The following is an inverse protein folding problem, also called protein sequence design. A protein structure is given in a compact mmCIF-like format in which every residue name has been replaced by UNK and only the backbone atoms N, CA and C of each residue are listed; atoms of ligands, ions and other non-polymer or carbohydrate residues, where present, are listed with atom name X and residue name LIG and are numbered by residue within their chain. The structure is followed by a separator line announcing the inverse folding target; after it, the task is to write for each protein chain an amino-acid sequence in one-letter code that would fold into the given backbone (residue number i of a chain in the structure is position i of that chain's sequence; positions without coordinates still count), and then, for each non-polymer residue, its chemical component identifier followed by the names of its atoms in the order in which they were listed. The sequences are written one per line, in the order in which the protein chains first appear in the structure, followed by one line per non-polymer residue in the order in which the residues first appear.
data_IF_827254228569
#
_entry.id   IF_827254228569
#
_cell.length_a   1.000
_cell.length_b   1.000
_cell.length_c   1.000
_cell.angle_alpha   90.00
_cell.angle_beta   90.00
_cell.angle_gamma   90.00
#
_symmetry.space_group_name_H-M   'P 1'
#
loop_
_entity.id
_entity.type
_entity.pdbx_description
1 polymer ?
#
# COMPACT_ATOMS: atom_id res chain seq x y z
N UNK A 1 -11.45 27.02 12.09
CA UNK A 1 -10.97 26.95 11.12
C UNK A 1 -9.76 26.73 11.31
N UNK A 2 -8.38 25.91 11.12
CA UNK A 2 -7.20 26.15 11.20
C UNK A 2 -5.80 27.11 10.77
N UNK A 3 -6.49 27.75 9.45
CA UNK A 3 -5.62 29.01 8.99
C UNK A 3 -6.63 30.26 8.49
N UNK A 4 -7.81 30.36 8.95
CA UNK A 4 -9.03 31.50 8.90
C UNK A 4 -9.07 31.86 7.56
N UNK A 5 -8.79 30.25 6.27
CA UNK A 5 -9.39 30.40 5.12
C UNK A 5 -11.12 30.23 4.96
N UNK A 6 -12.12 31.08 4.15
CA UNK A 6 -13.26 30.34 3.98
C UNK A 6 -12.84 28.64 3.55
N UNK A 7 -13.76 28.07 3.78
CA UNK A 7 -14.12 26.39 3.51
C UNK A 7 -15.40 26.31 2.60
N UNK A 8 -15.46 25.73 1.90
CA UNK A 8 -16.57 25.58 1.16
C UNK A 8 -17.79 24.50 1.92
N UNK A 9 -17.26 23.68 3.19
CA UNK A 9 -18.19 23.65 4.05
C UNK A 9 -19.03 24.47 5.08
N UNK A 10 -18.35 25.46 4.86
CA UNK A 10 -18.70 26.40 6.40
C UNK A 10 -20.17 27.01 6.27
N UNK A 11 -21.00 27.08 4.93
CA UNK A 11 -22.55 27.05 4.84
C UNK A 11 -23.16 25.87 5.28
N UNK A 12 -22.61 25.16 5.30
CA UNK A 12 -23.29 23.29 5.99
C UNK A 12 -22.89 22.88 7.41
N UNK A 13 -21.94 23.25 7.72
CA UNK A 13 -21.46 22.65 8.74
C UNK A 13 -20.89 24.09 10.21
N UNK A 14 -21.20 23.78 11.27
CA UNK A 14 -21.14 24.04 12.93
C UNK A 14 -19.43 23.80 13.08
N UNK A 15 -19.34 25.17 13.68
CA UNK A 15 -17.94 24.92 14.16
C UNK A 15 -17.64 23.14 15.15
N UNK A 16 -18.73 22.81 15.78
CA UNK A 16 -18.69 21.58 16.51
C UNK A 16 -18.91 20.40 15.37
N UNK A 17 -19.58 19.96 14.08
CA UNK A 17 -19.35 19.74 13.24
C UNK A 17 -17.84 19.16 12.49
N UNK A 18 -17.48 20.40 12.16
CA UNK A 18 -15.91 20.41 11.82
C UNK A 18 -15.16 19.40 13.28
N UNK A 19 -15.38 20.20 14.55
CA UNK A 19 -14.57 19.18 15.29
C UNK A 19 -14.58 17.76 15.76
N UNK A 20 -15.74 17.22 15.42
CA UNK A 20 -16.57 15.76 15.21
C UNK A 20 -15.73 15.51 13.89
N UNK A 21 -16.02 16.01 12.91
CA UNK A 21 -15.00 14.67 11.45
C UNK A 21 -13.46 14.81 11.80
N UNK A 22 -12.79 16.29 12.20
CA UNK A 22 -11.38 16.64 12.39
C UNK A 22 -10.97 14.96 13.51
N UNK A 23 -11.61 15.32 14.58
CA UNK A 23 -11.46 14.22 15.63
C UNK A 23 -11.58 12.72 15.18
N UNK A 24 -12.27 12.78 14.44
CA UNK A 24 -12.78 11.13 14.05
C UNK A 24 -11.82 10.74 12.79
N UNK A 25 -11.56 11.71 11.98
CA UNK A 25 -10.16 11.69 10.63
C UNK A 25 -8.84 11.41 11.89
N UNK A 26 -8.56 12.10 12.75
CA UNK A 26 -7.26 11.76 13.29
C UNK A 26 -7.51 10.67 14.11
N UNK A 27 -8.62 9.88 14.83
CA UNK A 27 -8.44 8.74 15.13
C UNK A 27 -8.86 7.76 14.59
N UNK A 28 -9.17 7.97 13.39
CA UNK A 28 -8.83 6.62 12.02
C UNK A 28 -7.79 6.40 11.91
N UNK A 29 -7.16 7.72 11.56
CA UNK A 29 -5.41 8.13 11.36
C UNK A 29 -4.69 6.93 12.80
N UNK A 30 -4.55 7.39 13.45
CA UNK A 30 -4.01 6.78 14.52
C UNK A 30 -4.37 5.33 14.65
N UNK A 31 -5.74 4.83 14.34
CA UNK A 31 -5.88 3.22 14.75
C UNK A 31 -5.36 2.39 13.33
N UNK A 32 -5.49 3.61 12.22
CA UNK A 32 -4.08 2.97 11.06
C UNK A 32 -2.77 2.65 11.61
N UNK A 33 -2.29 3.70 11.91
CA UNK A 33 -1.06 3.85 12.10
C UNK A 33 -0.20 2.71 13.13
N UNK A 34 -1.16 3.02 14.38
CA UNK A 34 -1.51 1.76 15.82
C UNK A 34 -1.46 0.22 15.45
N UNK A 35 -2.60 -0.29 14.30
CA UNK A 35 -2.37 -1.49 13.96
C UNK A 35 -1.15 -2.13 12.66
N UNK A 36 -0.71 -0.90 11.83
CA UNK A 36 0.23 -1.22 11.27
C UNK A 36 1.27 -1.39 12.00
N UNK A 37 1.65 -0.31 13.31
CA UNK A 37 2.45 -0.73 14.08
C UNK A 37 2.74 -2.08 15.06
N UNK A 38 1.91 -2.54 15.46
CA UNK A 38 1.19 -4.06 15.92
C UNK A 38 1.68 -5.11 15.04
N UNK A 39 1.38 -4.67 13.81
CA UNK A 39 1.56 -5.73 12.71
C UNK A 39 2.84 -5.96 12.59
N UNK A 40 4.35 -4.83 12.78
CA UNK A 40 5.63 -4.76 12.69
C UNK A 40 5.92 -4.99 14.46
N UNK A 41 4.84 -6.14 15.27
CA UNK A 41 5.75 -6.43 16.44
C UNK A 41 7.02 -7.04 16.45
N UNK A 42 6.88 -8.17 15.68
CA UNK A 42 7.83 -9.27 15.07
C UNK A 42 9.41 -8.85 15.20
N UNK A 43 10.29 -9.20 15.80
CA UNK A 43 11.88 -8.86 15.68
C UNK A 43 12.33 -8.37 14.46
N UNK A 44 12.22 -9.45 13.30
CA UNK A 44 12.56 -9.31 11.84
C UNK A 44 11.81 -8.14 10.88
N UNK A 45 10.74 -7.88 11.61
CA UNK A 45 9.78 -7.12 10.70
C UNK A 45 10.03 -5.00 11.25
N UNK A 46 10.84 -5.33 12.26
CA UNK A 46 10.97 -3.68 13.21
C UNK A 46 11.61 -2.60 12.46
N UNK A 47 12.55 -3.20 11.81
CA UNK A 47 12.94 -2.17 10.47
C UNK A 47 11.88 -1.56 9.73
N UNK A 48 10.61 -2.26 9.33
CA UNK A 48 10.17 -1.37 8.38
C UNK A 48 8.77 -0.59 9.33
N UNK A 49 8.82 -0.12 10.42
CA UNK A 49 8.38 0.33 10.89
C UNK A 49 8.62 2.06 10.30
N UNK A 50 10.11 2.34 10.28
CA UNK A 50 10.18 3.37 9.89
C UNK A 50 9.01 3.58 8.06
N UNK A 51 8.67 2.59 7.51
CA UNK A 51 8.05 2.92 6.24
C UNK A 51 5.97 2.92 7.01
N UNK A 52 6.10 3.04 7.95
CA UNK A 52 4.55 3.14 8.76
C UNK A 52 3.99 4.03 7.88
N UNK A 53 4.52 5.97 8.42
CA UNK A 53 4.24 6.78 7.48
C UNK A 53 3.71 6.81 6.18
N UNK A 54 4.58 6.39 5.31
CA UNK A 54 3.78 5.86 3.61
C UNK A 54 2.70 4.81 3.87
N UNK A 55 2.38 4.40 4.43
CA UNK A 55 0.97 3.32 4.81
C UNK A 55 0.00 4.73 4.17
N UNK A 56 0.34 5.81 5.17
CA UNK A 56 -1.22 7.04 4.58
C UNK A 56 -0.90 7.41 3.25
N UNK A 57 0.14 6.90 2.43
CA UNK A 57 0.01 7.42 1.00
C UNK A 57 -0.31 5.97 0.03
N UNK A 58 0.27 4.75 0.64
CA UNK A 58 -0.13 3.85 0.17
C UNK A 58 -1.25 3.55 -0.02
N UNK A 59 -2.49 3.49 0.57
CA UNK A 59 -3.72 3.74 0.57
C UNK A 59 -4.93 4.45 -0.24
N UNK A 60 -4.50 5.39 -0.50
CA UNK A 60 -5.15 6.55 -1.88
C UNK A 60 -4.41 5.58 -3.46
N UNK A 61 -3.19 5.29 -3.25
CA UNK A 61 -2.64 4.90 -4.54
C UNK A 61 -3.78 3.37 -4.41
N UNK A 62 -4.14 2.66 -3.47
CA UNK A 62 -4.36 1.38 -3.45
C UNK A 62 -5.88 2.19 -4.21
N UNK A 63 -6.97 2.68 -3.88
CA UNK A 63 -7.89 3.07 -4.17
C UNK A 63 -7.91 3.71 -5.78
N UNK A 64 -6.84 4.67 -6.01
CA UNK A 64 -6.34 4.90 -7.45
C UNK A 64 -6.35 3.84 -8.90
N UNK A 65 -5.77 2.61 -7.51
CA UNK A 65 -5.49 2.00 -9.20
C UNK A 65 -6.94 0.85 -8.71
N UNK A 66 -7.49 0.68 -7.88
CA UNK A 66 -9.08 -0.01 -8.16
C UNK A 66 -9.86 1.03 -8.98
N UNK A 67 -9.65 2.72 -9.60
CA UNK A 67 -10.59 2.99 -10.23
C UNK A 67 -9.82 2.94 -12.13
N UNK A 68 -8.40 2.68 -11.65
CA UNK A 68 -7.58 2.40 -13.36
C UNK A 68 -8.42 0.73 -13.96
N UNK A 69 -8.41 -0.32 -12.26
CA UNK A 69 -8.69 -1.59 -12.70
C UNK A 69 -10.03 -1.06 -13.34
N UNK A 70 -11.35 -0.52 -12.61
CA UNK A 70 -12.39 -0.44 -13.09
C UNK A 70 -12.65 0.00 -14.68
N UNK A 71 -11.98 1.19 -14.83
CA UNK A 71 -12.16 1.53 -16.31
C UNK A 71 -11.01 0.53 -17.13
N UNK A 72 -10.42 0.02 -16.63
CA UNK A 72 -9.95 -1.23 -17.74
C UNK A 72 -10.87 -2.74 -18.05
N UNK A 73 -11.51 -2.67 -16.95
CA UNK A 73 -12.55 -3.46 -16.84
C UNK A 73 -13.06 -3.10 -18.12
N UNK A 74 -13.83 -2.06 -18.82
CA UNK A 74 -14.92 -1.92 -19.36
C UNK A 74 -13.94 -1.14 -20.64
N UNK A 75 -13.18 -0.88 -21.00
CA UNK A 75 -12.47 -0.65 -21.80
C UNK A 75 -11.37 -1.50 -22.88
N UNK A 76 -11.33 -2.91 -21.87
CA UNK A 76 -9.93 -3.65 -21.94
C UNK A 76 -10.63 -4.48 -21.36
N UNK A 77 -11.71 -5.55 -21.95
CA UNK A 77 -11.89 -6.92 -20.78
C UNK A 77 -11.41 -7.64 -20.43
N UNK A 78 -10.96 -8.60 -19.66
CA UNK A 78 -9.41 -9.73 -19.63
C UNK A 78 -8.66 -9.21 -19.13
N UNK A 79 -8.18 -7.61 -19.21
CA UNK A 79 -6.77 -6.89 -18.92
C UNK A 79 -6.34 -7.09 -17.61
N UNK A 80 -5.38 -7.48 -17.14
CA UNK A 80 -4.71 -7.70 -15.84
C UNK A 80 -3.56 -6.71 -15.63
N UNK A 81 -3.06 -5.48 -15.80
CA UNK A 81 -1.52 -4.85 -15.51
C UNK A 81 -0.68 -5.68 -13.96
N UNK A 82 -0.07 -6.84 -14.92
CA UNK A 82 1.03 -7.37 -14.06
C UNK A 82 2.09 -6.58 -13.98
N UNK A 83 2.68 -6.52 -12.58
CA UNK A 83 3.91 -6.30 -12.71
C UNK A 83 5.23 -7.41 -13.30
N UNK A 84 6.11 -6.65 -13.94
CA UNK A 84 7.04 -8.01 -13.96
C UNK A 84 7.88 -9.06 -13.12
N UNK A 85 6.65 -9.15 -12.14
CA UNK A 85 7.58 -10.12 -11.17
C UNK A 85 8.02 -11.43 -11.71
N UNK A 86 9.17 -11.82 -11.55
CA UNK A 86 9.55 -13.80 -12.01
C UNK A 86 10.49 -14.28 -12.74
N UNK A 87 11.27 -13.44 -13.80
CA UNK A 87 12.67 -13.33 -14.13
C UNK A 87 13.45 -14.40 -13.85
N UNK A 88 13.43 -14.94 -12.25
CA UNK A 88 14.45 -15.35 -11.89
C UNK A 88 14.41 -17.13 -12.31
N UNK A 89 13.24 -17.43 -12.97
CA UNK A 89 13.48 -19.27 -13.49
C UNK A 89 13.70 -19.24 -14.88
N UNK A 90 15.03 -18.53 -14.87
CA UNK A 90 16.02 -19.15 -16.01
C UNK A 90 16.67 -20.09 -14.92
N UNK A 91 16.29 -21.10 -15.41
CA UNK A 91 17.29 -22.56 -15.05
C UNK A 91 18.26 -21.93 -15.83
N UNK A 92 19.47 -22.04 -14.95
CA UNK A 92 20.83 -22.31 -15.17
C UNK A 92 20.93 -23.69 -15.41
N UNK A 93 20.89 -24.28 -16.63
CA UNK A 93 21.47 -25.56 -17.01
C UNK A 93 22.99 -25.32 -16.86
N UNK A 94 23.18 -26.15 -15.36
CA UNK A 94 24.31 -26.69 -15.21
C UNK A 94 25.04 -27.37 -16.11
N UNK A 95 25.97 -27.17 -16.55
CA UNK A 95 26.94 -28.49 -17.74
C UNK A 95 26.59 -29.89 -17.02
N UNK A 96 26.16 -31.09 -17.64
CA UNK A 96 26.16 -32.13 -16.64
C UNK A 96 27.48 -32.73 -16.42
N UNK A 97 27.58 -33.24 -15.09
CA UNK A 97 28.48 -33.33 -14.37
C UNK A 97 29.59 -34.31 -14.86
N UNK A 98 31.10 -33.92 -14.67
CA UNK A 98 32.19 -34.37 -15.44
C UNK A 98 32.30 -36.13 -15.53
N UNK A 99 32.20 -36.92 -16.06
CA UNK A 99 31.80 -38.09 -15.99
C UNK A 99 32.97 -39.08 -15.21
N UNK A 100 34.04 -38.00 -14.74
CA UNK A 100 35.42 -38.63 -13.40
C UNK A 100 34.78 -38.63 -12.41
N UNK A 101 33.95 -37.49 -12.24
CA UNK A 101 33.75 -37.70 -10.58
C UNK A 101 32.91 -38.62 -10.04
N UNK A 102 31.84 -39.36 -11.01
CA UNK A 102 31.45 -40.37 -10.63
C UNK A 102 31.78 -41.99 -10.14
N UNK A 103 33.16 -41.87 -10.56
CA UNK A 103 33.97 -43.65 -10.61
C UNK A 103 35.04 -43.91 -9.65
N UNK A 104 34.50 -42.86 -8.60
CA UNK A 104 34.93 -43.25 -7.19
C UNK A 104 34.63 -43.45 -6.23
#
# INVERSE_FOLDING_TARGET
MPFGLPHPLDPLLTPLGYGIIGTIFVMALGLALTTSYIACRAPHLRRHRIALPLMVLYFPLASIAAFVAFADMLRRPFHWAKTAHGKFSQTRILPAPDPEVTRA
#
